data_IF_559638303831
#
_entry.id   IF_559638303831
#
_cell.length_a   1.000
_cell.length_b   1.000
_cell.length_c   1.000
_cell.angle_alpha   90.00
_cell.angle_beta   90.00
_cell.angle_gamma   90.00
#
_symmetry.space_group_name_H-M   'P 1'
#
loop_
_entity.id
_entity.type
_entity.pdbx_description
1 polymer ?
#
# COMPACT_ATOMS: atom_id res chain seq x y z
N UNK A 1 -23.92 16.99 -8.51
CA UNK A 1 -23.56 15.38 -8.15
C UNK A 1 -21.98 15.39 -7.87
N UNK A 2 -21.53 14.63 -7.06
CA UNK A 2 -20.03 14.68 -6.49
C UNK A 2 -19.44 13.73 -7.51
N UNK A 3 -18.47 14.26 -7.77
CA UNK A 3 -17.44 13.12 -8.44
C UNK A 3 -16.28 12.37 -7.38
N UNK A 4 -15.78 11.28 -7.51
CA UNK A 4 -15.38 10.79 -7.21
C UNK A 4 -13.97 10.95 -8.05
N UNK A 5 -12.75 11.10 -7.16
CA UNK A 5 -11.56 10.83 -7.68
C UNK A 5 -10.49 9.96 -7.72
N UNK A 6 -10.19 8.67 -8.75
CA UNK A 6 -9.44 7.95 -8.51
C UNK A 6 -8.11 8.12 -8.83
N UNK A 7 -7.12 7.50 -7.65
CA UNK A 7 -5.45 8.06 -8.30
C UNK A 7 -4.93 6.46 -7.77
N UNK A 8 -3.92 7.15 -9.00
CA UNK A 8 -3.22 6.06 -10.03
C UNK A 8 -2.26 5.86 -8.39
N UNK A 9 -2.03 4.68 -7.90
CA UNK A 9 -1.04 3.70 -7.66
C UNK A 9 -0.51 2.58 -8.22
N UNK A 10 1.13 2.78 -8.03
CA UNK A 10 1.84 1.67 -8.44
C UNK A 10 2.77 1.55 -7.11
N UNK A 11 2.83 0.08 -7.29
CA UNK A 11 3.52 -0.78 -6.36
C UNK A 11 4.63 -1.25 -6.87
N UNK A 12 6.11 -1.39 -6.82
CA UNK A 12 7.15 -2.56 -7.19
C UNK A 12 7.91 -2.91 -6.67
N UNK A 13 7.60 -4.20 -6.85
CA UNK A 13 8.54 -5.29 -5.95
C UNK A 13 9.98 -5.20 -5.89
N UNK A 14 10.61 -5.37 -4.93
CA UNK A 14 12.37 -5.73 -5.41
C UNK A 14 12.78 -6.42 -6.17
N UNK A 15 11.61 -7.83 -6.45
CA UNK A 15 11.92 -9.10 -7.48
C UNK A 15 10.52 -9.08 -8.45
N UNK A 16 10.98 -9.81 -9.21
CA UNK A 16 10.02 -9.40 -10.52
C UNK A 16 8.95 -10.68 -9.93
N UNK A 17 9.28 -11.65 -8.87
CA UNK A 17 9.04 -12.93 -8.55
C UNK A 17 7.76 -12.84 -6.88
N UNK A 18 7.59 -11.56 -6.53
CA UNK A 18 7.40 -11.30 -5.74
C UNK A 18 5.63 -10.92 -5.24
N UNK A 19 5.18 -11.69 -4.58
CA UNK A 19 3.49 -11.28 -4.64
C UNK A 19 3.57 -9.49 -3.55
N UNK A 20 3.09 -8.88 -4.48
CA UNK A 20 2.11 -7.51 -3.77
C UNK A 20 1.20 -7.98 -3.34
N UNK A 21 0.73 -7.82 -1.90
CA UNK A 21 -0.83 -7.67 -1.64
C UNK A 21 -1.25 -6.45 -1.18
N UNK A 22 -2.47 -5.59 -1.78
CA UNK A 22 -3.05 -4.46 -1.35
C UNK A 22 -4.09 -4.54 -0.52
N UNK A 23 -4.42 -4.25 0.57
CA UNK A 23 -5.60 -4.41 1.05
C UNK A 23 -5.71 -3.16 1.20
N UNK A 24 -7.51 -2.82 1.65
CA UNK A 24 -8.21 -1.12 2.51
C UNK A 24 -7.93 -1.21 3.52
N UNK A 25 -8.04 -0.18 4.30
CA UNK A 25 -8.40 0.34 5.91
C UNK A 25 -8.56 -0.98 6.49
N UNK A 26 -9.78 -2.00 6.43
CA UNK A 26 -10.42 -2.87 7.14
C UNK A 26 -9.21 -4.27 6.96
N UNK A 27 -8.50 -4.27 5.86
CA UNK A 27 -7.99 -5.52 5.57
C UNK A 27 -8.33 -6.34 5.02
N UNK A 28 -9.58 -5.97 3.83
CA UNK A 28 -9.98 -6.77 2.92
C UNK A 28 -8.57 -6.69 1.87
N UNK A 29 -9.07 -7.64 1.43
CA UNK A 29 -8.20 -7.66 0.19
C UNK A 29 -8.25 -6.97 -1.40
N UNK A 30 -7.70 -5.88 -1.60
CA UNK A 30 -8.46 -5.63 -2.82
C UNK A 30 -7.52 -5.86 -3.94
N UNK A 31 -6.12 -6.35 -3.98
CA UNK A 31 -5.73 -6.84 -5.57
C UNK A 31 -4.55 -7.07 -5.32
N UNK A 32 -4.24 -8.35 -5.98
CA UNK A 32 -2.72 -8.79 -5.46
C UNK A 32 -1.96 -9.36 -6.92
N UNK A 33 -0.63 -8.79 -6.95
CA UNK A 33 -0.08 -8.94 -8.49
C UNK A 33 1.24 -9.88 -7.95
N UNK A 34 1.77 -9.63 -9.15
CA UNK A 34 3.69 -10.34 -8.57
C UNK A 34 4.58 -9.67 -9.39
N UNK A 35 5.38 -8.77 -8.85
CA UNK A 35 6.31 -8.04 -9.44
C UNK A 35 6.41 -6.37 -9.03
N UNK A 36 4.88 -6.35 -9.65
CA UNK A 36 4.26 -4.77 -9.96
C UNK A 36 2.64 -5.02 -9.94
N UNK A 37 2.54 -3.74 -9.35
CA UNK A 37 0.67 -3.73 -8.89
C UNK A 37 0.90 -2.51 -9.81
N UNK A 38 -0.28 -1.92 -10.09
CA UNK A 38 -0.61 -0.89 -11.20
C UNK A 38 -2.33 -0.94 -10.94
N UNK A 39 -2.89 0.21 -10.60
CA UNK A 39 -4.19 0.18 -10.21
C UNK A 39 -5.13 1.65 -10.27
N UNK A 40 -6.34 1.95 -9.99
CA UNK A 40 -6.45 3.57 -9.43
C UNK A 40 -7.54 3.36 -8.45
N UNK A 41 -7.53 3.73 -7.29
CA UNK A 41 -8.54 3.37 -6.17
C UNK A 41 -8.53 5.08 -5.86
N UNK A 42 -9.94 4.68 -4.93
CA UNK A 42 -10.75 6.28 -4.29
C UNK A 42 -9.48 6.42 -3.21
N UNK A 43 -9.22 8.03 -3.02
CA UNK A 43 -8.30 8.59 -1.54
C UNK A 43 -8.86 7.73 -0.50
N UNK A 44 -7.63 6.91 0.73
CA UNK A 44 -7.83 6.73 1.63
C UNK A 44 -6.51 5.87 2.13
N UNK A 45 -6.61 5.08 3.46
CA UNK A 45 -5.72 4.52 3.50
C UNK A 45 -5.45 3.15 3.52
N UNK A 46 -4.78 2.88 3.00
CA UNK A 46 -4.14 1.08 2.14
C UNK A 46 -3.42 0.61 2.63
N UNK A 47 -3.15 -1.01 2.62
CA UNK A 47 -1.83 -1.91 3.33
C UNK A 47 -1.46 -2.49 2.35
N UNK A 48 0.01 -2.26 2.29
CA UNK A 48 0.74 -3.60 1.50
C UNK A 48 1.63 -4.47 1.97
N UNK A 49 1.45 -5.44 1.22
CA UNK A 49 2.28 -6.55 1.73
C UNK A 49 2.99 -7.50 0.52
N UNK A 50 4.18 -8.01 0.86
CA UNK A 50 4.80 -8.17 -0.25
C UNK A 50 5.06 -9.77 -0.36
N UNK A 51 4.22 -10.54 -0.13
CA UNK A 51 4.11 -12.20 0.22
C UNK A 51 2.91 -12.40 1.15
N UNK A 52 2.70 -13.32 1.23
CA UNK A 52 1.51 -14.05 2.20
C UNK A 52 2.03 -13.98 3.75
N UNK A 53 3.40 -14.13 4.59
CA UNK A 53 3.78 -14.00 5.82
C UNK A 53 4.46 -12.97 5.44
N UNK A 54 4.22 -11.64 5.17
CA UNK A 54 5.01 -10.39 5.80
C UNK A 54 4.29 -9.60 6.48
N UNK A 55 5.51 -8.44 7.12
CA UNK A 55 4.84 -6.63 7.41
C UNK A 55 4.19 -6.62 6.84
N UNK A 56 3.06 -5.42 6.93
CA UNK A 56 1.76 -5.06 6.14
C UNK A 56 2.83 -3.36 6.82
N UNK A 57 2.49 -2.68 5.16
CA UNK A 57 3.11 -1.11 5.14
C UNK A 57 1.65 -0.52 5.00
N UNK A 58 1.45 1.07 5.88
CA UNK A 58 0.48 1.55 5.52
C UNK A 58 0.63 2.90 4.25
N UNK A 59 -0.54 3.17 3.85
CA UNK A 59 -0.25 3.74 2.64
C UNK A 59 -1.11 4.75 2.86
N UNK A 60 -1.15 5.89 2.74
CA UNK A 60 -1.89 7.12 2.24
C UNK A 60 -2.28 7.89 1.28
N UNK A 61 -3.25 7.15 0.55
CA UNK A 61 -3.59 7.40 -0.90
C UNK A 61 -4.05 9.16 -1.13
N UNK A 62 -3.51 9.89 -1.59
CA UNK A 62 -4.34 10.94 -1.53
C UNK A 62 -3.86 11.69 -2.85
N UNK A 63 -2.86 11.24 -3.51
CA UNK A 63 -2.89 11.82 -4.79
C UNK A 63 -1.84 9.93 -5.39
N UNK A 64 -1.92 10.68 -7.25
CA UNK A 64 -0.85 9.61 -7.66
C UNK A 64 -0.01 9.48 -7.34
N UNK A 65 0.38 8.02 -7.00
CA UNK A 65 1.34 7.96 -6.20
C UNK A 65 2.40 6.29 -6.48
N UNK A 66 4.04 6.83 -6.43
CA UNK A 66 4.28 5.41 -7.25
C UNK A 66 5.67 4.92 -5.58
N UNK A 67 5.21 3.58 -4.97
CA UNK A 67 5.93 3.17 -4.27
C UNK A 67 6.73 1.93 -4.87
N UNK A 68 8.23 1.98 -4.09
CA UNK A 68 9.25 0.82 -3.93
C UNK A 68 9.10 -0.02 -2.73
N UNK A 69 9.41 -1.44 -2.81
CA UNK A 69 9.22 -2.07 -1.74
C UNK A 69 10.29 -1.56 -0.70
N UNK A 70 11.82 -1.01 -1.38
CA UNK A 70 12.17 -0.48 -0.55
C UNK A 70 12.22 0.65 0.18
N UNK A 71 11.21 1.30 -0.57
CA UNK A 71 10.37 2.74 0.07
C UNK A 71 10.10 2.47 1.53
N UNK A 72 9.28 1.24 0.98
CA UNK A 72 8.18 1.20 2.38
C UNK A 72 8.60 0.17 3.92
N UNK A 73 9.67 -0.31 3.18
CA UNK A 73 10.32 -1.03 4.14
C UNK A 73 11.47 -0.67 5.02
N UNK A 74 11.58 1.13 4.33
CA UNK A 74 12.55 1.78 4.77
C UNK A 74 12.17 2.64 5.91
N UNK A 75 10.63 2.55 6.05
CA UNK A 75 9.97 3.71 6.88
C UNK A 75 8.79 4.29 6.16
N UNK A 76 7.94 4.59 7.48
CA UNK A 76 6.90 5.14 7.01
C UNK A 76 6.29 5.73 6.37
N UNK A 77 5.25 5.78 5.29
CA UNK A 77 5.13 6.93 4.40
C UNK A 77 4.15 7.32 4.47
N UNK A 78 3.35 7.08 5.74
CA UNK A 78 1.96 7.67 5.55
C UNK A 78 2.21 8.40 6.89
N UNK A 79 1.34 9.68 7.23
CA UNK A 79 2.02 10.50 8.08
C UNK A 79 0.90 10.15 9.21
N UNK A 80 0.01 8.82 9.19
CA UNK A 80 -1.37 8.26 10.06
C UNK A 80 -0.12 7.60 10.98
N UNK A 81 -0.14 7.99 12.59
CA UNK A 81 0.60 7.36 13.45
C UNK A 81 0.75 6.27 13.57
N UNK A 82 0.98 5.66 13.82
CA UNK A 82 0.79 3.69 13.76
C UNK A 82 1.27 3.42 15.21
N UNK A 83 -0.77 2.94 15.39
CA UNK A 83 -0.68 2.55 16.62
C UNK A 83 0.06 1.32 17.17
N UNK A 84 1.25 1.31 17.68
CA UNK A 84 1.94 0.32 18.47
C UNK A 84 2.54 0.36 19.87
N UNK A 85 2.68 0.67 19.36
CA UNK A 85 2.78 0.50 20.08
C UNK A 85 3.61 1.08 21.04
N UNK A 86 3.77 1.19 21.20
CA UNK A 86 4.59 1.62 21.85
C UNK A 86 4.97 1.42 22.67
N UNK A 87 5.67 1.52 22.33
CA UNK A 87 5.86 1.16 23.24
C UNK A 87 5.76 1.74 23.97
N UNK A 88 5.89 1.43 24.38
CA UNK A 88 6.72 1.50 25.12
C UNK A 88 6.48 1.57 25.50
#
# INVERSE_FOLDING_TARGET
MARRAYYKLVIVASSSVTEIWLGDDAGHLVQMEVGELRTSLLPGYYVVAFGVIAPTYPIDLRKASHFTQSQLEAGPTCPRPIPQLIQD
#
